data_IF_930590241924
#
_entry.id   IF_930590241924
#
_cell.length_a   1.000
_cell.length_b   1.000
_cell.length_c   1.000
_cell.angle_alpha   90.00
_cell.angle_beta   90.00
_cell.angle_gamma   90.00
#
_symmetry.space_group_name_H-M   'P 1'
#
loop_
_entity.id
_entity.type
_entity.pdbx_description
1 polymer ?
#
# COMPACT_ATOMS: atom_id res chain seq x y z
N UNK A 1 -17.36 -22.47 19.67
CA UNK A 1 -17.01 -23.44 18.54
C UNK A 1 -16.06 -22.08 17.96
N UNK A 2 -14.65 -22.50 18.00
CA UNK A 2 -13.26 -21.95 17.99
C UNK A 2 -13.08 -21.53 16.38
N UNK A 3 -13.25 -20.13 16.24
CA UNK A 3 -13.32 -20.36 14.72
C UNK A 3 -11.78 -20.33 14.31
N UNK A 4 -11.70 -21.40 12.67
CA UNK A 4 -10.58 -21.94 12.07
C UNK A 4 -9.54 -20.55 12.49
N UNK A 5 -8.29 -21.35 12.74
CA UNK A 5 -6.75 -20.27 12.72
C UNK A 5 -6.74 -19.68 11.37
N UNK A 6 -6.79 -20.59 10.49
CA UNK A 6 -6.79 -19.94 9.02
C UNK A 6 -7.54 -18.91 8.18
N UNK A 7 -8.61 -18.88 9.42
CA UNK A 7 -10.04 -17.09 8.99
C UNK A 7 -9.49 -16.20 9.84
N UNK A 8 -8.49 -16.49 10.84
CA UNK A 8 -8.17 -15.96 11.42
C UNK A 8 -7.33 -14.68 11.04
N UNK A 9 -6.09 -15.39 10.28
CA UNK A 9 -4.90 -15.24 9.35
C UNK A 9 -5.96 -14.30 8.03
N UNK A 10 -6.74 -15.08 7.36
CA UNK A 10 -7.74 -14.06 6.47
C UNK A 10 -8.13 -12.78 6.89
N UNK A 11 -8.96 -12.68 8.01
CA UNK A 11 -9.06 -11.36 8.70
C UNK A 11 -8.01 -10.04 8.99
N UNK A 12 -7.14 -10.93 9.50
CA UNK A 12 -6.09 -9.82 9.56
C UNK A 12 -5.27 -9.66 8.40
N UNK A 13 -5.46 -10.36 7.32
CA UNK A 13 -4.81 -9.73 5.74
C UNK A 13 -5.68 -9.15 5.63
N UNK A 14 -7.07 -9.28 5.71
CA UNK A 14 -8.05 -8.00 5.08
C UNK A 14 -8.01 -6.72 6.30
N UNK A 15 -8.21 -7.09 7.35
CA UNK A 15 -8.24 -5.98 8.10
C UNK A 15 -6.67 -5.06 7.88
N UNK A 16 -6.07 -5.59 7.55
CA UNK A 16 -4.18 -5.11 7.64
C UNK A 16 -4.46 -4.32 5.95
N UNK A 17 -4.96 -4.79 5.06
CA UNK A 17 -5.25 -4.58 3.84
C UNK A 17 -6.17 -2.92 3.59
N UNK A 18 -7.37 -3.05 4.21
CA UNK A 18 -7.94 -2.06 4.59
C UNK A 18 -7.34 -0.33 5.18
N UNK A 19 -6.14 -1.06 6.23
CA UNK A 19 -5.50 0.08 6.57
C UNK A 19 -4.22 0.48 5.28
N UNK A 20 -4.15 -0.44 4.99
CA UNK A 20 -2.63 -0.41 4.08
C UNK A 20 -3.38 0.55 2.78
N UNK A 21 -4.57 0.23 2.04
CA UNK A 21 -5.38 1.06 1.06
C UNK A 21 -5.37 2.59 1.36
N UNK A 22 -6.13 2.32 2.63
CA UNK A 22 -6.24 3.97 3.49
C UNK A 22 -4.81 5.13 3.26
N UNK A 23 -3.42 4.13 3.72
CA UNK A 23 -2.44 5.11 3.15
C UNK A 23 -2.10 5.41 1.97
N UNK A 24 -2.18 4.39 0.85
CA UNK A 24 -2.39 4.43 -0.12
C UNK A 24 -3.35 5.60 -1.05
N UNK A 25 -4.29 5.59 -0.05
CA UNK A 25 -5.10 6.75 -0.66
C UNK A 25 -4.44 8.30 -0.32
N UNK A 26 -3.80 7.85 1.28
CA UNK A 26 -3.26 9.39 1.61
C UNK A 26 -2.22 9.54 0.44
N UNK A 27 -1.21 8.79 0.13
CA UNK A 27 -0.28 8.99 -0.54
C UNK A 27 -0.55 9.71 -1.87
N UNK A 28 -1.71 8.50 -2.97
CA UNK A 28 -2.20 9.39 -4.01
C UNK A 28 -3.09 10.43 -3.65
N UNK A 29 -4.32 10.26 -3.53
CA UNK A 29 -4.96 11.38 -3.76
C UNK A 29 -5.01 12.79 -2.60
N UNK A 30 -4.20 12.05 -2.03
CA UNK A 30 -3.85 13.97 -0.75
C UNK A 30 -2.60 14.68 -1.83
N UNK A 31 -1.18 13.46 -1.16
CA UNK A 31 -0.56 14.16 -1.47
C UNK A 31 0.19 14.24 -2.67
N UNK A 32 0.11 13.39 -3.01
CA UNK A 32 0.68 13.23 -5.02
C UNK A 32 -0.94 14.44 -5.76
N UNK A 33 -1.73 14.22 -5.57
CA UNK A 33 -2.71 15.43 -6.20
C UNK A 33 -3.07 16.69 -5.81
N UNK A 34 -2.41 17.17 -4.46
CA UNK A 34 -1.98 18.54 -4.15
C UNK A 34 -0.87 19.18 -4.99
N UNK A 35 0.11 18.23 -4.35
CA UNK A 35 1.86 18.23 -4.88
C UNK A 35 1.58 18.71 -6.38
N UNK A 36 1.04 17.70 -7.38
CA UNK A 36 0.70 17.74 -8.73
C UNK A 36 0.02 19.20 -9.10
N UNK A 37 -0.78 19.86 -8.43
CA UNK A 37 -1.96 20.64 -8.81
C UNK A 37 -1.11 22.02 -8.31
N UNK A 38 0.03 22.10 -7.47
CA UNK A 38 0.61 23.49 -7.04
C UNK A 38 1.81 23.48 -7.85
N UNK A 39 2.28 22.29 -8.08
CA UNK A 39 3.22 21.92 -8.66
C UNK A 39 2.66 22.72 -10.80
N UNK A 40 1.74 22.24 -10.66
CA UNK A 40 1.04 22.78 -12.46
C UNK A 40 0.94 24.44 -12.79
N UNK A 41 0.21 24.63 -11.36
CA UNK A 41 0.69 25.96 -10.89
C UNK A 41 1.63 26.83 -10.77
N UNK A 42 2.81 26.34 -10.98
CA UNK A 42 3.97 26.71 -10.70
C UNK A 42 4.25 27.53 -10.03
N UNK A 43 3.75 26.62 -8.41
CA UNK A 43 4.35 27.69 -6.95
C UNK A 43 4.97 26.74 -5.98
N UNK A 44 5.07 25.00 -6.37
CA UNK A 44 5.74 24.86 -5.49
C UNK A 44 7.43 23.91 -6.28
N UNK A 45 7.00 22.90 -6.84
CA UNK A 45 7.94 21.98 -7.95
C UNK A 45 7.90 22.03 -8.95
N UNK A 46 8.34 21.67 -9.95
CA UNK A 46 8.14 20.99 -11.25
C UNK A 46 7.64 19.77 -10.78
N UNK A 47 6.58 19.58 -12.50
CA UNK A 47 5.48 18.09 -12.29
C UNK A 47 6.55 17.36 -11.94
N UNK A 48 7.43 17.55 -13.07
CA UNK A 48 8.74 16.08 -12.81
C UNK A 48 9.11 15.41 -11.35
N UNK A 49 9.45 16.66 -10.58
CA UNK A 49 10.42 16.15 -9.57
C UNK A 49 8.95 15.47 -8.48
N UNK A 50 7.70 15.60 -8.71
CA UNK A 50 6.57 14.86 -7.72
C UNK A 50 6.32 13.19 -8.86
N UNK A 51 6.26 13.16 -9.71
CA UNK A 51 6.60 12.28 -10.49
C UNK A 51 7.40 11.19 -10.03
N UNK A 52 8.55 11.91 -9.86
CA UNK A 52 9.66 11.57 -9.31
C UNK A 52 9.93 11.07 -7.96
N UNK A 53 9.10 12.01 -7.29
CA UNK A 53 9.01 11.39 -5.59
C UNK A 53 7.75 10.34 -5.24
N UNK A 54 6.68 10.36 -6.41
CA UNK A 54 5.95 9.27 -6.42
C UNK A 54 6.07 8.44 -7.22
N UNK A 55 7.09 8.52 -7.59
CA UNK A 55 7.46 7.13 -8.83
C UNK A 55 5.60 6.69 -9.58
N UNK A 56 5.31 5.25 -9.03
CA UNK A 56 4.49 4.40 -9.86
C UNK A 56 3.59 4.16 -8.38
N UNK A 57 3.48 4.92 -7.72
CA UNK A 57 2.11 4.97 -6.18
C UNK A 57 0.55 4.80 -6.98
N UNK A 58 0.74 5.37 -7.80
CA UNK A 58 -0.75 5.38 -8.73
C UNK A 58 -1.47 4.03 -8.86
N UNK A 59 -0.59 3.56 -9.76
CA UNK A 59 -0.41 2.31 -9.73
C UNK A 59 -1.13 1.59 -8.59
N UNK A 60 0.02 1.25 -7.76
CA UNK A 60 -0.19 0.74 -6.89
C UNK A 60 -1.08 0.73 -5.42
N UNK A 61 -1.75 2.06 -5.98
CA UNK A 61 -2.69 2.43 -5.48
C UNK A 61 -4.16 1.74 -5.76
N UNK A 62 -3.84 1.54 -7.36
CA UNK A 62 -5.53 1.82 -7.88
C UNK A 62 -5.66 0.10 -7.96
N UNK A 63 -4.35 -0.43 -8.05
CA UNK A 63 -4.78 -2.38 -7.75
C UNK A 63 -4.94 -2.67 -6.63
N UNK A 64 -4.81 -1.86 -5.27
CA UNK A 64 -4.86 -2.66 -3.80
C UNK A 64 -6.79 -2.02 -4.15
N UNK A 65 -6.75 -0.54 -4.15
CA UNK A 65 -8.62 -0.37 -3.85
C UNK A 65 -9.01 -0.83 -4.70
N UNK A 66 -8.98 -1.61 -6.04
CA UNK A 66 -9.65 -1.50 -7.14
C UNK A 66 -9.86 -2.86 -7.40
N UNK A 67 -8.69 -3.77 -7.54
CA UNK A 67 -8.99 -5.25 -7.16
C UNK A 67 -8.83 -6.12 -6.04
N UNK A 68 -7.65 -5.90 -5.30
CA UNK A 68 -7.13 -6.61 -4.50
C UNK A 68 -8.33 -6.55 -2.86
N UNK A 69 -8.42 -5.28 -2.07
CA UNK A 69 -9.20 -5.44 -1.49
C UNK A 69 -10.88 -5.93 -1.63
N UNK A 70 -11.29 -5.63 -2.67
CA UNK A 70 -12.68 -5.65 -3.30
C UNK A 70 -12.67 -7.37 -3.09
N UNK A 71 -11.77 -8.21 -3.90
CA UNK A 71 -12.00 -9.85 -3.77
C UNK A 71 -11.46 -10.10 -2.51
N UNK A 72 -10.71 -9.55 -1.59
CA UNK A 72 -10.76 -10.00 -0.38
C UNK A 72 -12.16 -10.18 0.45
N UNK A 73 -12.51 -8.37 0.46
CA UNK A 73 -14.07 -8.11 1.06
C UNK A 73 -15.16 -9.71 0.64
N UNK A 74 -14.84 -9.50 -0.50
CA UNK A 74 -15.75 -10.56 -0.99
C UNK A 74 -15.80 -12.06 -0.47
N UNK A 75 -14.30 -12.50 -0.48
CA UNK A 75 -13.88 -13.42 0.07
C UNK A 75 -14.06 -13.65 1.43
N UNK A 76 -14.21 -12.82 2.61
CA UNK A 76 -14.51 -12.61 3.93
C UNK A 76 -15.84 -13.11 3.75
N UNK A 77 -16.45 -12.22 3.09
CA UNK A 77 -18.25 -12.19 2.77
C UNK A 77 -18.82 -13.23 2.51
N UNK A 78 -17.93 -13.95 1.81
CA UNK A 78 -18.71 -15.83 1.54
C UNK A 78 -17.38 -16.27 2.11
N UNK A 79 -16.79 -16.60 2.84
CA UNK A 79 -16.25 -17.19 3.61
C UNK A 79 -16.50 -19.05 3.99
N UNK A 80 -18.55 -18.93 3.87
CA UNK A 80 -18.76 -19.96 4.21
C UNK A 80 -18.85 -21.50 3.48
N UNK A 81 -18.85 -20.59 2.08
CA UNK A 81 -18.72 -21.28 0.77
C UNK A 81 -17.70 -21.79 0.64
N UNK A 82 -16.65 -20.54 0.08
CA UNK A 82 -15.60 -20.10 -0.20
C UNK A 82 -14.61 -20.46 0.92
N UNK A 83 -13.94 -21.06 2.21
CA UNK A 83 -12.82 -20.92 2.77
C UNK A 83 -11.93 -20.85 2.21
N UNK A 84 -10.87 -20.15 1.69
CA UNK A 84 -9.74 -20.16 1.23
C UNK A 84 -8.92 -18.67 0.36
N UNK A 85 -7.82 -18.68 0.94
CA UNK A 85 -7.72 -17.25 0.32
C UNK A 85 -6.33 -17.35 -0.65
N UNK A 86 -5.47 -18.31 -0.97
CA UNK A 86 -4.39 -18.50 -1.87
C UNK A 86 -4.78 -17.95 -3.09
N UNK A 87 -5.84 -18.36 -3.63
CA UNK A 87 -5.90 -17.54 -5.33
C UNK A 87 -6.16 -16.46 -5.13
N UNK A 88 -7.18 -15.44 -4.35
CA UNK A 88 -6.83 -14.07 -3.97
C UNK A 88 -5.72 -13.85 -4.12
N UNK A 89 -4.61 -14.30 -3.23
CA UNK A 89 -3.27 -14.11 -2.60
C UNK A 89 -2.38 -13.99 -4.19
N UNK A 90 -2.28 -15.09 -4.72
CA UNK A 90 -1.85 -15.27 -6.33
C UNK A 90 -1.69 -14.07 -6.96
N UNK A 91 -3.16 -13.61 -6.94
CA UNK A 91 -3.21 -12.46 -8.11
C UNK A 91 -2.20 -11.26 -7.41
N UNK A 92 -1.19 -11.21 -6.61
CA UNK A 92 -0.44 -10.15 -6.16
C UNK A 92 1.08 -10.52 -6.38
N UNK A 93 1.37 -12.04 -7.21
CA UNK A 93 2.26 -12.39 -7.41
C UNK A 93 2.82 -11.41 -8.62
N UNK A 94 2.05 -11.68 -10.04
CA UNK A 94 2.30 -10.66 -11.16
C UNK A 94 2.64 -9.02 -10.75
N UNK A 95 2.21 -8.67 -9.71
CA UNK A 95 1.87 -7.22 -9.30
C UNK A 95 3.09 -7.06 -8.03
N UNK A 96 3.49 -7.77 -7.80
CA UNK A 96 5.02 -7.86 -6.67
C UNK A 96 6.09 -7.13 -7.48
N UNK A 97 6.25 -7.61 -8.81
CA UNK A 97 7.31 -6.82 -10.16
C UNK A 97 7.03 -5.18 -9.80
N UNK A 98 6.09 -4.53 -9.92
CA UNK A 98 6.05 -3.28 -9.89
C UNK A 98 6.48 -2.67 -8.29
N UNK A 99 6.49 -3.20 -7.32
CA UNK A 99 7.32 -2.80 -6.01
C UNK A 99 8.59 -2.80 -6.61
N UNK A 100 8.99 -3.52 -7.05
CA UNK A 100 10.27 -3.71 -7.57
C UNK A 100 11.21 -2.10 -8.18
N UNK A 101 10.10 -1.26 -8.73
CA UNK A 101 10.15 -0.13 -9.69
C UNK A 101 10.55 1.16 -8.13
N UNK A 102 9.00 0.74 -7.68
CA UNK A 102 8.31 1.89 -6.38
C UNK A 102 10.03 1.82 -5.51
N UNK A 103 10.58 0.23 -5.14
CA UNK A 103 11.26 0.37 -4.22
C UNK A 103 13.03 0.96 -4.31
N UNK A 104 13.39 0.81 -5.41
CA UNK A 104 14.54 1.24 -6.40
C UNK A 104 14.85 2.77 -6.20
N UNK A 105 13.26 3.70 -6.80
CA UNK A 105 13.09 5.16 -6.50
C UNK A 105 13.47 5.10 -5.53
N UNK A 106 12.91 5.16 -4.33
CA UNK A 106 12.56 5.54 -3.03
C UNK A 106 13.56 5.93 -2.73
N UNK A 107 15.24 5.88 -2.51
CA UNK A 107 15.55 6.08 -1.83
C UNK A 107 15.65 7.99 -2.44
N UNK A 108 15.95 8.00 -3.99
CA UNK A 108 15.98 8.97 -4.79
C UNK A 108 14.16 10.16 -4.21
N UNK A 109 13.20 9.27 -4.08
CA UNK A 109 12.38 10.23 -3.38
C UNK A 109 12.40 10.74 -2.17
N UNK A 110 13.51 9.68 -1.26
CA UNK A 110 13.60 11.28 0.42
C UNK A 110 14.77 12.07 -0.07
N UNK A 111 15.67 11.80 -1.15
CA UNK A 111 16.60 12.75 -1.32
C UNK A 111 15.85 13.81 -1.87
N UNK A 112 14.98 13.63 -2.90
CA UNK A 112 14.56 14.68 -3.40
C UNK A 112 13.10 15.71 -2.55
N UNK A 113 12.48 15.03 -1.53
CA UNK A 113 11.75 15.44 -0.71
C UNK A 113 12.63 16.40 0.27
N UNK A 114 13.84 15.81 1.00
CA UNK A 114 14.28 17.17 1.72
C UNK A 114 14.83 18.20 0.50
N UNK A 115 15.65 17.84 -0.17
CA UNK A 115 16.17 19.05 -1.30
C UNK A 115 15.29 19.98 -1.65
N UNK A 116 14.23 19.39 -2.14
CA UNK A 116 12.75 20.58 -2.23
C UNK A 116 12.22 21.15 -1.05
N UNK A 117 12.28 20.62 -0.11
CA UNK A 117 11.54 20.92 1.49
C UNK A 117 12.90 21.92 2.10
N UNK A 118 14.35 22.25 1.51
CA UNK A 118 15.25 23.37 1.62
C UNK A 118 15.08 24.50 0.75
N UNK A 119 14.95 23.69 -0.63
CA UNK A 119 14.87 24.56 -1.75
C UNK A 119 13.80 25.57 -2.09
N UNK A 120 12.55 24.77 -1.68
CA UNK A 120 11.31 25.82 -1.65
C UNK A 120 10.45 25.76 -1.02
N UNK A 121 10.32 27.08 0.02
CA UNK A 121 9.32 27.28 1.40
C UNK A 121 7.86 26.68 1.04
N UNK A 122 7.48 27.33 0.24
CA UNK A 122 5.71 26.84 -0.50
C UNK A 122 5.68 25.48 -0.56
N UNK A 123 6.57 24.61 -1.26
CA UNK A 123 6.56 23.28 -0.94
C UNK A 123 6.54 22.48 0.41
N UNK A 124 7.81 22.88 1.55
CA UNK A 124 7.83 22.39 2.38
C UNK A 124 6.23 22.62 3.34
N UNK A 125 6.03 24.19 3.25
CA UNK A 125 4.41 24.47 3.55
C UNK A 125 3.50 23.59 3.65
N UNK A 126 3.24 23.42 2.48
CA UNK A 126 2.24 22.59 1.17
C UNK A 126 2.31 20.98 2.13
N UNK A 127 3.33 20.47 1.96
CA UNK A 127 4.01 19.15 3.01
C UNK A 127 3.52 19.39 4.42
N UNK A 128 4.02 20.41 5.45
CA UNK A 128 3.80 20.85 6.75
C UNK A 128 1.91 20.72 6.89
N UNK A 129 1.37 21.44 5.68
CA UNK A 129 -0.10 21.42 6.10
C UNK A 129 -0.96 20.10 6.01
N UNK A 130 -0.64 19.46 5.24
CA UNK A 130 -0.80 18.14 4.90
C UNK A 130 -0.49 16.84 5.72
N UNK A 131 0.35 17.07 6.45
CA UNK A 131 1.18 16.38 7.24
C UNK A 131 0.20 16.84 8.97
N UNK A 132 -0.31 17.90 9.13
CA UNK A 132 -0.76 17.99 10.23
C UNK A 132 -2.31 17.95 9.94
N UNK A 133 -2.55 17.51 9.30
CA UNK A 133 -4.48 16.45 8.95
C UNK A 133 -4.51 15.55 9.45
N UNK A 134 -5.46 15.08 10.22
CA UNK A 134 -5.86 13.57 11.37
C UNK A 134 -5.54 12.50 10.22
N UNK A 135 -5.73 12.55 9.17
CA UNK A 135 -5.72 11.72 8.34
C UNK A 135 -4.27 11.06 8.53
N UNK A 136 -2.92 12.20 8.35
CA UNK A 136 -1.59 11.80 8.54
C UNK A 136 -1.37 10.87 9.79
N UNK A 137 -2.01 10.99 10.98
CA UNK A 137 -1.74 10.10 11.87
C UNK A 137 -0.21 11.02 13.07
N UNK A 138 0.41 12.07 11.96
CA UNK A 138 1.08 12.82 13.01
C UNK A 138 3.09 12.25 12.15
N UNK A 139 2.45 11.19 11.37
CA UNK A 139 3.49 11.00 11.23
C UNK A 139 4.36 11.47 9.69
N UNK A 140 5.33 11.63 9.10
CA UNK A 140 5.81 12.74 8.40
C UNK A 140 5.46 11.77 7.04
N UNK A 141 5.78 12.59 5.61
CA UNK A 141 5.43 11.97 4.06
C UNK A 141 6.50 10.98 3.88
N UNK A 142 7.64 10.65 4.43
CA UNK A 142 9.03 9.71 4.01
C UNK A 142 8.48 8.49 4.84
N UNK A 143 7.57 8.89 6.02
CA UNK A 143 6.97 7.74 7.03
C UNK A 143 6.08 6.69 6.21
N UNK A 144 5.11 7.46 5.35
CA UNK A 144 3.89 6.98 5.09
C UNK A 144 4.20 6.24 3.26
N UNK A 145 5.20 6.75 2.66
CA UNK A 145 5.99 6.42 1.67
C UNK A 145 6.97 4.64 2.35
N UNK A 146 7.03 4.52 3.21
CA UNK A 146 7.60 3.53 3.78
C UNK A 146 6.72 2.65 3.87
N UNK A 147 5.16 2.59 3.92
CA UNK A 147 4.60 1.77 3.96
C UNK A 147 4.54 0.65 3.02
N UNK A 148 4.39 1.24 1.66
CA UNK A 148 4.24 0.00 0.47
C UNK A 148 5.68 -1.12 0.76
N UNK A 149 6.95 -0.52 1.12
CA UNK A 149 8.27 -1.01 0.91
C UNK A 149 7.96 -1.80 2.38
N UNK A 150 7.59 -1.78 3.09
CA UNK A 150 7.36 -2.66 4.06
C UNK A 150 5.98 -3.49 3.84
N UNK A 151 4.92 -3.29 3.36
CA UNK A 151 4.07 -4.64 3.10
C UNK A 151 4.26 -6.02 2.26
N UNK A 152 5.02 -5.83 1.25
CA UNK A 152 5.80 -7.10 0.47
C UNK A 152 6.50 -7.85 1.84
N UNK A 153 7.15 -7.76 2.64
CA UNK A 153 7.82 -9.00 3.45
C UNK A 153 6.59 -9.40 4.73
N UNK A 154 5.35 -8.45 4.79
CA UNK A 154 4.49 -9.15 6.10
C UNK A 154 3.15 -9.57 5.16
N UNK A 155 3.05 -9.49 3.78
CA UNK A 155 2.65 -10.76 2.91
C UNK A 155 3.53 -11.85 2.84
N UNK A 156 4.52 -11.74 2.76
CA UNK A 156 5.43 -13.16 2.83
C UNK A 156 5.27 -13.67 4.24
N UNK A 157 5.48 -12.76 5.28
CA UNK A 157 4.85 -13.81 6.82
C UNK A 157 3.85 -14.12 6.84
N UNK A 158 2.37 -13.42 5.98
CA UNK A 158 1.04 -13.78 6.96
C UNK A 158 0.79 -14.59 5.74
N UNK A 159 1.39 -15.06 4.78
CA UNK A 159 0.86 -16.34 3.79
C UNK A 159 1.73 -17.89 4.24
N UNK A 160 3.07 -17.39 4.69
CA UNK A 160 3.42 -18.45 5.01
C UNK A 160 2.71 -19.13 6.87
N UNK A 161 2.24 -18.18 7.42
CA UNK A 161 1.86 -18.22 8.60
C UNK A 161 -0.02 -19.24 8.28
N UNK A 162 -0.39 -18.76 7.12
CA UNK A 162 -1.39 -19.14 6.19
C UNK A 162 -1.45 -20.42 6.04
N UNK A 163 -0.54 -20.82 5.32
CA UNK A 163 -0.12 -22.16 4.74
C UNK A 163 0.22 -22.97 6.08
N UNK A 164 1.13 -22.83 7.30
CA UNK A 164 1.07 -23.40 8.07
C UNK A 164 0.29 -23.38 9.17
N UNK A 165 -0.83 -23.04 8.98
CA UNK A 165 -2.37 -23.50 9.71
C UNK A 165 -3.48 -23.82 8.73
N UNK A 166 -3.27 -24.08 7.20
CA UNK A 166 -4.16 -24.76 7.00
C UNK A 166 -4.21 -26.31 7.24
N UNK A 167 -5.44 -26.78 6.97
CA UNK A 167 -5.45 -28.27 6.81
C UNK A 167 -4.24 -28.88 5.78
N UNK A 168 -4.00 -29.95 6.46
CA UNK A 168 -2.85 -31.06 5.36
C UNK A 168 -3.78 -31.19 3.99
N UNK A 169 -5.30 -31.49 3.92
CA UNK A 169 -5.64 -31.59 2.75
C UNK A 169 -6.66 -30.61 2.32
N UNK A 170 -6.07 -29.41 2.33
CA UNK A 170 -6.82 -28.42 2.12
C UNK A 170 -6.58 -28.15 0.52
N UNK A 171 -7.66 -28.05 -0.13
CA UNK A 171 -7.34 -27.77 -1.65
C UNK A 171 -6.13 -26.32 -2.24
N UNK A 172 -6.65 -25.41 -0.80
CA UNK A 172 -5.70 -24.07 -0.95
C UNK A 172 -4.11 -24.22 -0.89
N UNK A 173 -3.70 -25.36 -0.63
CA UNK A 173 -2.12 -25.03 -0.01
C UNK A 173 -1.40 -25.16 -1.48
N UNK A 174 -2.05 -25.56 -2.28
CA UNK A 174 -1.18 -25.97 -3.99
C UNK A 174 -1.19 -24.01 -4.41
N UNK A 175 -2.46 -23.48 -3.97
CA UNK A 175 -2.60 -22.08 -4.63
C UNK A 175 -1.99 -21.51 -3.23
N UNK A 176 -1.10 -21.33 -2.68
CA UNK A 176 -1.16 -20.74 -0.64
C UNK A 176 0.67 -21.23 -1.34
N UNK A 177 1.16 -21.81 -1.71
CA UNK A 177 2.52 -22.32 -1.51
C UNK A 177 3.03 -21.60 -2.93
#
# INVERSE_FOLDING_TARGET
>A
MQEPEEKKIALELLETEQAYVTRLHLLDQIFYTELMKEARNGKTVPEEVVKMIFSNISSIYQFHANFFLPELQQRMEDWSCNPRIGDVIQKLAPFLKMYGEYVKNFDKAVELITIWSEKSPPFQELIADIQKRKVCANLTLQHHMLEPVQRIPRYELLLKDYVQKLPPESPDRNDAE
#
